data_IF_790696188337
#
_entry.id   IF_790696188337
#
_cell.length_a   1.000
_cell.length_b   1.000
_cell.length_c   1.000
_cell.angle_alpha   90.00
_cell.angle_beta   90.00
_cell.angle_gamma   90.00
#
_symmetry.space_group_name_H-M   'P 1'
#
loop_
_entity.id
_entity.type
_entity.pdbx_description
1 polymer ?
#
# COMPACT_ATOMS: atom_id res chain seq x y z
N UNK A 1 -19.24 5.49 -25.54
CA UNK A 1 -19.07 6.99 -25.77
C UNK A 1 -18.73 7.28 -24.71
N UNK A 2 -17.38 8.25 -24.12
CA UNK A 2 -17.03 8.63 -23.11
C UNK A 2 -18.38 9.65 -22.26
N UNK A 3 -18.96 9.15 -21.42
CA UNK A 3 -19.72 9.99 -20.78
C UNK A 3 -18.53 11.34 -20.33
N UNK A 4 -20.35 12.32 -20.05
CA UNK A 4 -19.91 13.72 -20.04
C UNK A 4 -19.57 13.82 -18.65
N UNK A 5 -18.49 14.08 -17.52
CA UNK A 5 -18.37 14.32 -16.41
C UNK A 5 -19.74 15.35 -16.18
N UNK A 6 -20.30 14.68 -15.25
CA UNK A 6 -21.40 15.19 -14.06
C UNK A 6 -21.26 16.43 -12.87
N UNK A 7 -21.81 17.64 -13.44
CA UNK A 7 -21.66 18.23 -12.56
C UNK A 7 -21.75 18.25 -11.16
N UNK A 8 -20.93 18.66 -10.01
CA UNK A 8 -20.30 18.27 -8.36
C UNK A 8 -21.65 17.98 -7.96
N UNK A 9 -22.69 19.17 -8.09
CA UNK A 9 -24.25 18.80 -7.52
C UNK A 9 -24.67 17.85 -7.81
N UNK A 10 -25.16 17.79 -8.92
CA UNK A 10 -25.32 15.91 -9.56
C UNK A 10 -25.08 14.93 -8.81
N UNK A 11 -23.47 14.85 -9.39
CA UNK A 11 -22.97 13.51 -8.76
C UNK A 11 -22.88 13.83 -7.44
N UNK A 12 -23.38 14.28 -6.55
CA UNK A 12 -22.94 14.36 -4.85
C UNK A 12 -25.33 13.94 -4.82
N UNK A 13 -26.07 14.60 -5.49
CA UNK A 13 -27.28 13.71 -5.40
C UNK A 13 -27.37 12.68 -5.55
N UNK A 14 -27.03 12.11 -6.79
CA UNK A 14 -26.79 10.39 -7.42
C UNK A 14 -26.00 9.59 -6.36
N UNK A 15 -24.74 10.13 -5.81
CA UNK A 15 -24.52 9.56 -4.88
C UNK A 15 -25.21 9.32 -3.24
N UNK A 16 -25.76 9.98 -3.09
CA UNK A 16 -26.94 10.24 -2.16
C UNK A 16 -28.03 9.27 -2.35
N UNK A 17 -28.91 9.07 -3.28
CA UNK A 17 -30.06 7.98 -3.81
C UNK A 17 -28.93 6.71 -4.25
N UNK A 18 -28.14 6.33 -4.20
CA UNK A 18 -27.22 5.29 -4.80
C UNK A 18 -27.17 4.59 -3.19
N UNK A 19 -26.94 5.37 -2.13
CA UNK A 19 -26.37 4.89 -0.91
C UNK A 19 -27.77 4.47 -0.19
N UNK A 20 -28.92 5.51 -0.44
CA UNK A 20 -30.15 4.62 -0.06
C UNK A 20 -31.11 3.72 -0.73
N UNK A 21 -30.65 2.64 -1.40
CA UNK A 21 -30.57 1.73 -2.78
C UNK A 21 -30.46 0.45 -1.79
N UNK A 22 -31.34 -0.21 -1.36
CA UNK A 22 -31.47 -0.80 -0.25
C UNK A 22 -31.83 -2.55 -1.34
N UNK A 23 -31.49 -3.52 -1.27
CA UNK A 23 -32.20 -5.00 -1.70
C UNK A 23 -34.00 -5.09 -1.81
N UNK A 24 -34.32 -3.97 -1.00
CA UNK A 24 -36.06 -4.40 -0.87
C UNK A 24 -36.28 -3.52 -1.83
N UNK A 25 -35.92 -2.78 -2.18
CA UNK A 25 -36.08 -1.09 -2.84
C UNK A 25 -35.50 -1.28 -4.57
N UNK A 26 -34.55 -2.22 -4.71
CA UNK A 26 -34.21 -2.73 -5.99
C UNK A 26 -35.29 -3.57 -6.91
N UNK A 27 -35.19 -3.52 -7.72
CA UNK A 27 -35.68 -4.56 -8.64
C UNK A 27 -35.00 -5.99 -8.61
N UNK A 28 -36.11 -7.01 -8.25
CA UNK A 28 -35.30 -8.61 -7.51
C UNK A 28 -34.54 -8.92 -8.61
N UNK A 29 -34.54 -8.88 -10.45
CA UNK A 29 -34.22 -9.27 -11.52
C UNK A 29 -34.19 -10.70 -11.42
N UNK A 30 -35.28 -11.39 -11.06
CA UNK A 30 -35.89 -12.78 -10.81
C UNK A 30 -36.08 -13.19 -12.26
N UNK A 31 -35.48 -12.44 -13.58
CA UNK A 31 -35.61 -12.98 -15.14
C UNK A 31 -34.35 -13.51 -15.09
N UNK A 32 -32.83 -13.18 -14.32
CA UNK A 32 -31.79 -12.94 -14.30
C UNK A 32 -31.64 -14.92 -13.87
N UNK A 33 -30.67 -15.89 -13.71
CA UNK A 33 -30.31 -16.57 -13.31
C UNK A 33 -29.37 -16.48 -11.96
N UNK A 34 -28.79 -15.51 -12.59
CA UNK A 34 -27.58 -15.32 -11.01
C UNK A 34 -28.41 -14.66 -9.92
N UNK A 35 -29.92 -13.88 -9.99
CA UNK A 35 -30.64 -13.68 -8.89
C UNK A 35 -31.79 -14.76 -8.67
N UNK A 36 -32.50 -15.32 -9.85
CA UNK A 36 -33.43 -16.60 -9.54
C UNK A 36 -33.06 -17.65 -9.01
N UNK A 37 -31.77 -18.38 -9.03
CA UNK A 37 -31.24 -19.31 -9.15
C UNK A 37 -30.13 -19.58 -8.27
N UNK A 38 -29.25 -18.08 -7.96
CA UNK A 38 -28.06 -18.97 -7.10
C UNK A 38 -28.27 -17.78 -6.20
N UNK A 39 -28.12 -18.29 -4.90
CA UNK A 39 -27.87 -17.96 -3.55
C UNK A 39 -26.79 -16.96 -3.12
N UNK A 40 -26.90 -16.21 -2.48
CA UNK A 40 -26.44 -15.23 -2.17
C UNK A 40 -24.50 -15.13 -2.18
N UNK A 41 -24.53 -16.10 -1.52
CA UNK A 41 -22.88 -16.78 -0.92
C UNK A 41 -22.26 -17.26 -2.09
N UNK A 42 -22.86 -17.83 -3.45
CA UNK A 42 -22.40 -17.86 -4.38
C UNK A 42 -22.30 -16.63 -5.52
N UNK A 43 -22.92 -16.30 -5.19
CA UNK A 43 -23.20 -14.40 -6.27
C UNK A 43 -22.20 -13.22 -5.41
N UNK A 44 -21.88 -13.12 -4.01
CA UNK A 44 -20.57 -12.58 -3.66
C UNK A 44 -19.12 -13.14 -4.51
N UNK A 45 -19.27 -14.99 -4.43
CA UNK A 45 -18.08 -15.17 -4.99
C UNK A 45 -17.59 -14.66 -6.56
N UNK A 46 -19.05 -14.91 -7.06
CA UNK A 46 -18.67 -14.58 -8.87
C UNK A 46 -18.59 -12.91 -8.97
N UNK A 47 -19.26 -12.56 -7.90
CA UNK A 47 -19.09 -10.80 -7.92
C UNK A 47 -17.45 -10.70 -7.79
N UNK A 48 -17.03 -11.30 -6.24
CA UNK A 48 -15.52 -11.01 -5.84
C UNK A 48 -14.71 -11.55 -6.67
N UNK A 49 -14.75 -12.13 -7.51
CA UNK A 49 -13.42 -12.84 -9.17
C UNK A 49 -14.14 -11.85 -10.01
N UNK A 50 -15.04 -11.06 -10.26
CA UNK A 50 -15.74 -10.33 -11.69
C UNK A 50 -14.75 -9.11 -11.20
N UNK A 51 -14.71 -8.63 -10.02
CA UNK A 51 -14.51 -6.89 -9.81
C UNK A 51 -13.43 -7.23 -8.92
N UNK A 52 -12.59 -7.71 -8.07
CA UNK A 52 -11.73 -7.43 -7.04
C UNK A 52 -10.62 -7.09 -8.53
N UNK A 53 -9.54 -5.89 -7.65
CA UNK A 53 -8.21 -5.81 -8.00
C UNK A 53 -7.35 -7.05 -8.20
N UNK A 54 -7.45 -7.04 -9.83
CA UNK A 54 -6.06 -8.54 -10.68
C UNK A 54 -5.21 -7.50 -11.05
N UNK A 55 -3.88 -8.36 -11.34
CA UNK A 55 -3.02 -8.58 -12.62
C UNK A 55 -3.35 -9.02 -13.48
N UNK A 56 -4.02 -8.62 -14.66
CA UNK A 56 -4.19 -9.30 -16.03
C UNK A 56 -3.29 -9.38 -17.17
N UNK A 57 -2.66 -10.33 -17.54
CA UNK A 57 -1.70 -10.15 -18.22
C UNK A 57 -2.11 -9.71 -19.36
N UNK A 58 -3.36 -9.85 -19.69
CA UNK A 58 -3.78 -9.21 -21.07
C UNK A 58 -4.29 -7.04 -21.30
N UNK A 59 -4.53 -7.18 -19.61
CA UNK A 59 -4.71 -5.48 -19.54
C UNK A 59 -3.76 -4.84 -18.57
N UNK A 60 -3.37 -5.58 -17.64
CA UNK A 60 -2.38 -5.09 -16.60
C UNK A 60 -1.16 -4.79 -17.55
N UNK A 61 -0.71 -3.08 -17.64
CA UNK A 61 0.07 -2.60 -18.63
C UNK A 61 1.86 -2.59 -17.69
N UNK A 62 2.99 -2.96 -17.86
CA UNK A 62 3.95 -2.38 -17.38
C UNK A 62 3.70 -1.18 -16.86
N UNK A 63 4.67 -1.79 -15.46
CA UNK A 63 4.83 -0.46 -14.27
C UNK A 63 5.77 0.57 -14.99
N UNK A 64 6.04 1.20 -15.80
CA UNK A 64 6.72 2.53 -16.42
C UNK A 64 7.97 3.51 -15.55
N UNK A 65 7.06 3.63 -14.62
CA UNK A 65 8.32 4.54 -13.85
C UNK A 65 8.94 3.11 -12.68
N UNK A 66 10.26 2.89 -12.87
CA UNK A 66 11.55 2.24 -12.49
C UNK A 66 11.25 2.60 -10.76
N UNK A 67 10.84 3.79 -10.83
CA UNK A 67 10.89 4.05 -8.88
C UNK A 67 9.97 3.18 -8.37
N UNK A 68 9.32 2.61 -8.99
CA UNK A 68 7.69 2.49 -8.92
C UNK A 68 7.57 1.05 -8.60
N UNK A 69 8.39 0.65 -9.60
CA UNK A 69 8.73 -0.99 -10.21
C UNK A 69 9.37 -1.52 -8.89
N UNK A 70 8.48 -2.48 -8.45
CA UNK A 70 8.95 -3.32 -7.34
C UNK A 70 8.80 -5.17 -7.52
N UNK A 71 8.91 -5.89 -6.72
CA UNK A 71 8.77 -7.42 -6.88
C UNK A 71 7.34 -7.23 -6.58
N UNK A 72 6.46 -8.00 -7.61
CA UNK A 72 5.16 -8.18 -7.29
C UNK A 72 4.28 -6.83 -7.50
N UNK A 73 5.37 -6.12 -8.12
CA UNK A 73 4.58 -4.48 -8.09
C UNK A 73 5.07 -4.08 -9.93
N UNK A 74 5.22 -5.07 -10.81
CA UNK A 74 5.86 -4.93 -12.07
C UNK A 74 4.62 -4.51 -12.98
N UNK A 75 3.85 -4.50 -13.13
CA UNK A 75 2.37 -4.02 -13.84
C UNK A 75 1.04 -3.56 -12.70
N UNK A 76 0.41 -2.82 -13.53
CA UNK A 76 -0.08 -1.93 -12.98
C UNK A 76 -1.75 -2.61 -12.86
N UNK A 77 -2.18 -2.62 -11.65
CA UNK A 77 -3.51 -3.71 -11.53
C UNK A 77 -4.84 -3.07 -11.89
N UNK A 78 -5.91 -3.93 -12.34
CA UNK A 78 -6.54 -3.39 -12.98
C UNK A 78 -8.27 -3.57 -12.46
N UNK A 79 -9.40 -3.36 -12.46
CA UNK A 79 -10.28 -3.58 -12.09
C UNK A 79 -11.26 -2.99 -12.93
N UNK A 80 -12.43 -3.91 -13.18
CA UNK A 80 -13.56 -4.20 -13.92
C UNK A 80 -15.00 -3.65 -13.27
N UNK A 81 -15.37 -2.51 -13.13
CA UNK A 81 -16.30 -1.68 -12.92
C UNK A 81 -17.62 -1.71 -13.65
N UNK A 82 -17.55 -2.07 -14.66
CA UNK A 82 -18.72 -2.14 -15.39
C UNK A 82 -19.87 -2.98 -14.85
N UNK A 83 -19.87 -3.95 -14.18
CA UNK A 83 -20.96 -4.98 -13.61
C UNK A 83 -21.78 -3.62 -12.26
N UNK A 84 -20.67 -2.78 -11.61
CA UNK A 84 -21.74 -2.15 -11.02
C UNK A 84 -22.76 -1.06 -11.98
N UNK A 85 -22.49 -1.07 -12.81
CA UNK A 85 -23.33 -0.17 -13.39
C UNK A 85 -24.46 -0.55 -14.32
N UNK A 86 -24.62 -2.17 -14.09
CA UNK A 86 -25.38 -3.21 -14.64
C UNK A 86 -27.16 -2.56 -13.74
N UNK A 87 -27.10 -2.51 -12.96
CA UNK A 87 -28.42 -2.65 -11.83
C UNK A 87 -28.54 -2.20 -10.59
N UNK A 88 -29.20 -2.24 -9.97
CA UNK A 88 -28.94 -1.40 -8.48
C UNK A 88 -28.73 -2.49 -7.74
N UNK A 89 -29.71 -3.75 -7.86
CA UNK A 89 -29.62 -4.66 -6.70
C UNK A 89 -28.07 -5.57 -6.79
N UNK A 90 -27.29 -5.47 -8.54
CA UNK A 90 -25.92 -5.58 -8.04
C UNK A 90 -24.63 -4.91 -7.53
N UNK A 91 -25.15 -3.83 -7.86
CA UNK A 91 -24.48 -2.26 -7.22
C UNK A 91 -24.57 -2.47 -5.22
N UNK A 92 -25.65 -2.85 -4.79
CA UNK A 92 -25.68 -2.84 -3.49
C UNK A 92 -25.33 -4.18 -2.99
N UNK A 93 -25.02 -4.72 -3.84
CA UNK A 93 -24.21 -6.43 -3.43
C UNK A 93 -22.72 -6.20 -3.40
N UNK A 94 -22.15 -5.47 -4.18
CA UNK A 94 -21.00 -5.56 -4.66
C UNK A 94 -19.97 -4.30 -4.76
N UNK A 95 -20.60 -3.02 -4.59
CA UNK A 95 -20.24 -1.90 -4.49
C UNK A 95 -18.83 -1.24 -3.69
N UNK A 96 -18.96 -2.93 -2.55
CA UNK A 96 -17.43 -2.27 -1.65
C UNK A 96 -16.62 -3.36 -2.00
N UNK A 97 -16.63 -4.28 -2.49
CA UNK A 97 -15.76 -5.16 -3.62
C UNK A 97 -14.02 -4.48 -3.93
N UNK A 98 -14.64 -3.44 -4.75
CA UNK A 98 -13.40 -2.75 -5.43
C UNK A 98 -12.38 -1.89 -4.54
N UNK A 99 -13.04 -1.73 -3.03
CA UNK A 99 -12.56 -0.60 -1.99
C UNK A 99 -11.79 -2.25 -1.29
N UNK A 100 -12.29 -2.87 -1.06
CA UNK A 100 -12.37 -3.99 -0.16
C UNK A 100 -11.03 -5.32 -0.40
N UNK A 101 -10.37 -4.78 -1.86
CA UNK A 101 -9.88 -6.05 -2.92
C UNK A 101 -8.48 -4.91 -3.33
N UNK A 102 -8.75 -3.83 -3.04
CA UNK A 102 -7.61 -2.93 -3.62
C UNK A 102 -6.62 -2.58 -2.85
N UNK A 103 -5.50 -2.90 -3.36
CA UNK A 103 -4.02 -1.71 -2.78
C UNK A 103 -4.14 -0.74 -3.44
N UNK A 104 -3.99 0.35 -2.48
CA UNK A 104 -4.01 2.05 -2.71
C UNK A 104 -2.72 2.30 -2.89
N UNK A 105 -2.10 2.43 -3.93
CA UNK A 105 -0.53 2.97 -4.03
C UNK A 105 -0.31 4.63 -4.15
N UNK A 106 0.66 5.06 -3.09
CA UNK A 106 0.89 6.49 -2.84
C UNK A 106 2.69 6.78 -3.15
N UNK A 107 3.00 7.45 -3.72
CA UNK A 107 4.13 7.58 -3.96
C UNK A 107 4.79 8.96 -3.40
N UNK A 108 5.60 9.23 -2.49
CA UNK A 108 6.45 10.56 -1.62
C UNK A 108 6.90 11.19 -2.65
N UNK A 109 7.13 11.37 -4.07
CA UNK A 109 7.67 12.03 -4.84
C UNK A 109 6.39 12.81 -5.48
N UNK A 110 5.47 13.70 -4.94
CA UNK A 110 5.04 15.00 -5.33
C UNK A 110 5.99 15.98 -5.94
N UNK A 111 6.59 16.42 -6.05
CA UNK A 111 8.01 17.03 -6.54
C UNK A 111 8.17 16.71 -7.90
N UNK A 112 8.58 15.68 -8.11
CA UNK A 112 8.71 15.13 -9.59
C UNK A 112 7.77 15.00 -10.38
N UNK A 113 6.34 14.72 -9.77
CA UNK A 113 5.36 14.37 -10.84
C UNK A 113 4.86 16.26 -10.46
N UNK A 114 4.91 16.71 -11.95
CA UNK A 114 4.01 18.37 -12.48
C UNK A 114 2.16 17.91 -12.41
N UNK A 115 2.47 16.58 -12.07
CA UNK A 115 0.43 16.46 -12.26
C UNK A 115 -0.36 16.90 -10.66
N UNK A 116 -1.17 18.35 -11.18
CA UNK A 116 -1.59 18.24 -10.12
C UNK A 116 -2.89 17.59 -9.52
N UNK A 117 -2.76 16.69 -10.18
CA UNK A 117 -3.82 15.04 -9.78
C UNK A 117 -3.47 14.64 -8.87
N UNK A 118 -2.08 14.22 -8.44
CA UNK A 118 -1.31 13.61 -7.22
C UNK A 118 -1.31 14.42 -5.94
N UNK A 119 -1.73 15.91 -5.74
CA UNK A 119 -1.57 16.62 -4.81
C UNK A 119 -3.29 16.20 -4.33
N UNK A 120 -3.86 16.67 -5.29
CA UNK A 120 -5.64 16.27 -4.68
C UNK A 120 -6.21 14.48 -5.19
N UNK A 121 -5.10 13.75 -4.11
CA UNK A 121 -5.38 12.18 -4.06
C UNK A 121 -7.11 12.27 -4.00
N UNK A 122 -7.57 11.22 -4.48
CA UNK A 122 -9.11 10.77 -4.68
C UNK A 122 -9.04 10.22 -2.98
N UNK A 123 -8.50 9.60 -2.51
CA UNK A 123 -8.68 9.32 -0.94
C UNK A 123 -9.38 10.51 0.21
N UNK A 124 -8.59 11.26 -0.15
CA UNK A 124 -9.28 12.60 0.36
C UNK A 124 -10.55 13.01 0.14
N UNK A 125 -11.35 12.71 -0.94
CA UNK A 125 -12.73 12.78 -1.53
C UNK A 125 -13.08 11.59 -1.14
N UNK A 126 -13.08 10.59 -0.72
CA UNK A 126 -13.78 9.64 -0.51
C UNK A 126 -15.09 9.84 1.08
N UNK A 127 -16.66 9.06 0.86
CA UNK A 127 -16.80 9.14 1.90
C UNK A 127 -16.72 8.58 3.34
N UNK A 128 -17.23 8.81 4.37
CA UNK A 128 -17.01 7.91 5.52
C UNK A 128 -17.60 6.62 5.26
N UNK A 129 -18.45 6.79 4.02
CA UNK A 129 -19.00 5.31 4.56
C UNK A 129 -18.53 4.09 3.38
N UNK A 130 -17.67 4.70 2.07
CA UNK A 130 -16.67 3.90 1.09
C UNK A 130 -15.32 3.99 2.28
N UNK A 131 -14.84 4.72 2.70
CA UNK A 131 -14.02 4.95 3.99
C UNK A 131 -13.65 3.47 4.51
N UNK A 132 -14.75 2.99 5.08
CA UNK A 132 -14.83 2.07 5.95
C UNK A 132 -14.27 0.87 5.64
N UNK A 133 -14.47 0.51 3.60
CA UNK A 133 -14.26 -0.47 3.08
C UNK A 133 -12.78 -0.60 2.83
N UNK A 134 -11.73 0.47 3.14
CA UNK A 134 -10.52 0.30 2.42
C UNK A 134 -9.55 -1.16 2.89
N UNK A 135 -9.20 -1.57 2.58
CA UNK A 135 -8.30 -2.39 2.57
C UNK A 135 -7.04 -2.17 2.96
N UNK A 136 -6.42 -2.08 1.66
CA UNK A 136 -4.74 -1.91 1.71
C UNK A 136 -4.08 -0.13 1.25
N UNK A 137 -3.11 0.39 2.15
CA UNK A 137 -2.45 1.43 1.84
C UNK A 137 -1.02 1.14 1.89
N UNK A 138 -0.49 1.22 0.63
CA UNK A 138 0.84 1.02 0.27
C UNK A 138 1.94 2.54 -0.30
N UNK A 139 2.32 2.93 0.49
CA UNK A 139 2.72 4.13 0.47
C UNK A 139 4.56 3.87 0.08
N UNK A 140 4.77 4.29 -0.49
CA UNK A 140 6.60 4.30 -0.97
C UNK A 140 7.10 5.66 -1.25
N UNK A 141 8.21 6.24 -0.17
CA UNK A 141 8.42 7.39 -0.54
C UNK A 141 10.01 7.47 -0.17
N UNK A 142 10.89 8.86 -0.92
CA UNK A 142 11.97 8.47 -0.67
C UNK A 142 12.49 9.63 0.53
N UNK A 143 11.64 10.62 0.86
CA UNK A 143 12.04 11.00 2.27
C UNK A 143 11.23 10.53 3.51
N UNK A 144 11.03 11.36 4.23
CA UNK A 144 10.76 10.70 5.41
C UNK A 144 8.62 10.96 5.44
N UNK A 145 7.94 10.37 5.13
CA UNK A 145 6.68 9.89 4.81
C UNK A 145 5.88 10.98 6.08
N UNK A 146 4.84 11.85 5.64
CA UNK A 146 3.80 12.07 6.77
C UNK A 146 2.95 10.75 7.10
N UNK A 147 2.88 10.39 8.06
CA UNK A 147 2.64 9.05 8.32
C UNK A 147 1.04 9.28 8.54
N UNK A 148 0.80 10.35 8.99
CA UNK A 148 -0.17 11.14 9.17
C UNK A 148 -1.17 11.22 8.11
N UNK A 149 -0.87 11.37 7.31
CA UNK A 149 -1.63 12.11 5.88
C UNK A 149 -3.25 11.06 5.82
N UNK A 150 -2.48 10.28 5.44
CA UNK A 150 -3.86 8.79 4.80
C UNK A 150 -4.52 7.70 6.37
N UNK A 151 -4.24 8.92 7.51
CA UNK A 151 -4.58 8.11 8.27
C UNK A 151 -6.09 9.22 9.00
N UNK A 152 -6.56 9.79 8.52
CA UNK A 152 -7.73 10.83 8.53
C UNK A 152 -9.14 9.76 9.07
N UNK A 153 -9.88 10.40 9.98
CA UNK A 153 -10.80 9.74 10.68
C UNK A 153 -11.74 8.98 9.76
N UNK A 154 -12.20 9.35 8.48
CA UNK A 154 -13.07 8.63 7.57
C UNK A 154 -12.28 7.90 6.97
N UNK A 155 -11.24 7.31 6.90
CA UNK A 155 -9.91 6.20 6.11
C UNK A 155 -10.02 5.34 7.24
N UNK A 156 -10.23 3.92 6.68
CA UNK A 156 -10.21 2.39 8.16
C UNK A 156 -9.61 1.94 7.32
N UNK A 157 -8.37 2.11 7.50
CA UNK A 157 -7.48 0.76 6.48
C UNK A 157 -7.39 -0.60 7.34
N UNK A 158 -7.21 -1.34 6.66
CA UNK A 158 -6.89 -2.69 7.63
C UNK A 158 -5.69 -3.34 7.39
N UNK A 159 -5.26 -2.67 6.38
CA UNK A 159 -3.47 -3.09 6.24
C UNK A 159 -2.66 -1.83 5.49
N UNK A 160 -1.60 -1.54 5.89
CA UNK A 160 -1.06 -0.27 5.83
C UNK A 160 0.68 -0.92 5.28
N UNK A 161 1.38 -0.50 4.39
CA UNK A 161 2.33 -0.95 4.30
C UNK A 161 3.18 0.55 3.79
N UNK A 162 4.29 1.07 4.46
CA UNK A 162 5.25 2.34 4.42
C UNK A 162 6.86 1.63 4.04
N UNK A 163 7.05 1.82 2.91
CA UNK A 163 8.35 1.43 2.19
C UNK A 163 9.23 3.28 1.82
N UNK A 164 10.25 3.01 2.97
CA UNK A 164 10.80 4.30 2.77
C UNK A 164 12.37 3.87 2.13
N UNK A 165 12.73 4.70 0.85
CA UNK A 165 14.14 4.45 0.67
C UNK A 165 15.17 5.37 1.52
N UNK A 166 15.49 4.82 2.25
CA UNK A 166 16.61 5.63 2.94
C UNK A 166 18.17 6.12 2.35
N UNK A 167 18.18 5.22 1.37
CA UNK A 167 19.48 5.85 0.76
C UNK A 167 20.12 7.06 -0.02
N UNK A 168 19.06 8.17 0.55
CA UNK A 168 19.31 9.43 0.12
C UNK A 168 19.34 10.23 1.66
N UNK A 169 19.65 9.56 2.56
CA UNK A 169 19.26 9.94 4.06
C UNK A 169 20.92 10.11 4.76
N UNK A 170 21.10 11.46 5.21
CA UNK A 170 22.40 12.14 5.73
C UNK A 170 22.45 11.35 7.15
N UNK A 171 22.49 10.10 7.15
CA UNK A 171 23.16 8.93 8.10
C UNK A 171 24.30 9.78 8.67
N UNK A 172 25.50 10.76 8.04
CA UNK A 172 26.61 11.53 8.56
C UNK A 172 26.53 12.16 9.58
N UNK A 173 25.91 12.98 9.20
CA UNK A 173 25.27 14.24 9.32
C UNK A 173 24.18 14.58 11.00
N UNK A 174 23.89 13.39 10.75
CA UNK A 174 22.63 13.42 12.13
C UNK A 174 23.32 14.05 13.31
N UNK A 175 24.58 13.65 13.73
CA UNK A 175 24.92 14.23 15.28
C UNK A 175 25.26 16.47 15.00
N UNK A 176 25.52 16.42 14.02
CA UNK A 176 25.94 17.85 13.43
C UNK A 176 24.61 18.61 13.61
N UNK A 177 23.49 18.44 13.05
CA UNK A 177 22.28 18.40 13.16
C UNK A 177 21.24 18.29 14.11
N UNK A 178 22.03 17.39 14.77
CA UNK A 178 20.89 17.01 16.02
C UNK A 178 19.38 16.62 15.23
N UNK A 179 19.28 16.07 14.00
CA UNK A 179 18.33 15.57 13.75
C UNK A 179 18.85 13.79 13.67
N UNK A 180 17.76 13.22 13.87
CA UNK A 180 17.55 11.99 14.03
C UNK A 180 16.72 11.03 13.31
N UNK A 181 16.58 10.13 12.35
CA UNK A 181 15.76 9.67 11.33
C UNK A 181 14.93 8.67 12.07
N UNK A 182 15.50 7.93 13.04
CA UNK A 182 14.65 6.99 14.14
C UNK A 182 14.22 7.80 15.27
N UNK A 183 14.77 8.70 15.94
CA UNK A 183 13.54 9.50 16.92
C UNK A 183 12.24 9.90 15.90
N UNK A 184 12.56 10.37 14.39
CA UNK A 184 11.48 10.83 13.78
C UNK A 184 10.48 10.01 13.69
N UNK A 185 10.84 8.80 13.55
CA UNK A 185 9.91 7.78 12.87
C UNK A 185 9.49 7.01 14.29
N UNK A 186 10.29 6.75 15.32
CA UNK A 186 10.06 6.26 16.67
C UNK A 186 8.75 7.13 17.38
N UNK A 187 8.74 8.50 17.26
CA UNK A 187 7.73 9.37 17.83
C UNK A 187 6.66 8.81 17.00
N UNK A 188 6.96 9.20 15.57
CA UNK A 188 5.27 9.36 14.57
C UNK A 188 5.28 7.87 14.74
N UNK A 189 5.26 6.50 14.84
CA UNK A 189 5.14 5.33 15.03
C UNK A 189 4.10 5.64 16.44
N UNK A 190 4.75 5.42 17.38
CA UNK A 190 4.00 6.27 19.23
C UNK A 190 3.32 6.81 18.99
N UNK A 191 2.88 8.18 18.51
CA UNK A 191 2.23 9.00 18.88
C UNK A 191 0.25 8.68 17.75
N UNK A 192 0.99 8.01 16.50
CA UNK A 192 0.07 7.35 15.77
C UNK A 192 -1.32 6.72 16.44
N UNK A 193 -2.34 7.43 15.65
CA UNK A 193 -3.46 6.21 16.31
C UNK A 193 -4.23 5.60 15.00
N UNK A 194 -3.39 4.38 14.56
CA UNK A 194 -4.08 3.58 13.65
C UNK A 194 -5.71 3.30 14.12
N UNK A 195 -6.96 3.04 12.13
CA UNK A 195 -8.13 3.01 12.46
C UNK A 195 -8.19 1.67 13.42
N UNK A 196 -9.42 1.23 14.23
CA UNK A 196 -9.85 -0.16 14.66
C UNK A 196 -9.40 -1.50 13.89
N UNK A 197 -10.15 -0.74 12.84
CA UNK A 197 -10.27 -1.97 12.20
C UNK A 197 -8.63 -2.27 10.88
N UNK A 198 -7.90 -1.96 11.64
CA UNK A 198 -5.95 -1.70 11.05
C UNK A 198 -5.89 -3.14 11.58
N UNK A 199 -5.20 -4.39 11.08
CA UNK A 199 -4.79 -5.67 11.32
C UNK A 199 -3.33 -5.59 11.52
N UNK A 200 -2.65 -5.04 10.29
CA UNK A 200 -1.56 -5.07 9.61
C UNK A 200 -0.72 -3.59 9.43
N UNK A 201 0.39 -3.70 10.16
CA UNK A 201 1.24 -2.59 9.67
C UNK A 201 2.14 -3.17 9.23
N UNK A 202 3.21 -2.51 8.00
CA UNK A 202 4.16 -3.13 7.64
C UNK A 202 5.32 -1.72 7.30
N UNK A 203 6.69 -1.83 7.82
CA UNK A 203 7.29 -0.53 7.85
C UNK A 203 8.47 -1.66 7.11
N UNK A 204 8.83 -1.04 5.73
CA UNK A 204 10.28 -1.35 4.88
C UNK A 204 11.22 -0.34 4.98
N UNK A 205 12.57 -0.94 5.25
CA UNK A 205 13.42 0.52 4.89
C UNK A 205 14.07 -0.02 4.07
N UNK A 206 14.81 0.65 3.40
CA UNK A 206 15.60 0.53 1.65
C UNK A 206 16.97 1.54 2.02
N UNK A 207 18.25 0.40 1.78
CA UNK A 207 19.32 1.29 1.22
C UNK A 207 19.68 0.62 -0.39
N UNK A 208 20.93 1.13 -0.65
CA UNK A 208 21.35 0.49 -1.63
C UNK A 208 22.56 -0.49 -0.76
N UNK A 209 22.67 -1.82 -1.40
CA UNK A 209 23.25 -2.88 -1.03
C UNK A 209 24.74 -2.63 -1.02
N UNK A 210 25.46 -1.75 -1.67
CA UNK A 210 26.68 -1.32 -2.19
C UNK A 210 27.25 -0.43 -0.71
N UNK A 211 26.62 -0.03 -0.04
CA UNK A 211 26.49 0.78 0.99
C UNK A 211 26.60 0.11 2.35
N UNK A 212 27.65 -0.54 2.68
CA UNK A 212 27.85 -1.42 4.32
C UNK A 212 27.55 -0.19 5.74
N UNK A 213 27.64 0.88 5.41
CA UNK A 213 28.34 1.59 6.78
C UNK A 213 26.24 1.97 6.60
N UNK A 214 25.36 1.88 5.61
CA UNK A 214 24.14 2.41 5.66
C UNK A 214 23.37 1.18 5.92
N UNK A 215 23.96 -0.03 5.52
CA UNK A 215 22.83 -1.10 6.03
C UNK A 215 23.36 -1.23 7.70
N UNK A 216 24.53 -0.96 8.13
CA UNK A 216 24.50 -1.16 9.49
C UNK A 216 23.92 -0.34 9.90
N UNK A 217 23.51 1.06 9.70
CA UNK A 217 22.96 2.29 10.77
C UNK A 217 21.38 1.65 10.24
N UNK A 218 20.99 1.01 8.87
CA UNK A 218 19.68 0.44 8.99
C UNK A 218 19.23 -0.41 9.85
N UNK A 219 19.84 -1.53 10.39
CA UNK A 219 19.75 -2.51 10.85
C UNK A 219 19.50 -2.06 12.34
N UNK A 220 20.52 -0.87 12.76
CA UNK A 220 20.57 -0.64 14.64
C UNK A 220 19.68 0.10 14.46
N UNK A 221 18.72 1.05 13.63
CA UNK A 221 17.42 1.79 13.59
C UNK A 221 16.23 0.68 13.86
N UNK A 222 16.49 -0.59 12.66
CA UNK A 222 15.37 -0.99 13.01
C UNK A 222 15.00 -2.56 14.10
N UNK A 223 16.37 -2.32 15.30
CA UNK A 223 16.09 -3.32 16.53
C UNK A 223 15.48 -1.69 17.53
N UNK A 224 15.53 -0.92 17.07
CA UNK A 224 15.00 0.29 18.09
C UNK A 224 13.63 0.08 17.76
N UNK A 225 13.01 -0.20 16.64
CA UNK A 225 11.72 0.10 16.04
C UNK A 225 11.07 -1.51 16.98
N UNK A 226 11.58 -2.49 17.34
CA UNK A 226 11.38 -3.80 17.67
C UNK A 226 10.51 -3.83 18.83
N UNK A 227 11.00 -2.93 19.79
CA UNK A 227 10.34 -2.58 20.73
C UNK A 227 8.93 -2.02 21.22
N UNK A 228 8.60 -0.93 19.79
CA UNK A 228 7.33 0.01 19.19
C UNK A 228 5.94 -1.02 19.59
N UNK A 229 5.03 -1.01 20.08
CA UNK A 229 3.79 -1.17 19.87
C UNK A 229 2.74 -0.16 19.27
N UNK A 230 2.50 -0.92 18.27
CA UNK A 230 1.51 0.40 17.65
C UNK A 230 0.25 0.25 18.43
N UNK A 231 -0.59 1.52 18.43
CA UNK A 231 -1.86 2.13 19.11
C UNK A 231 -2.82 2.19 17.97
N UNK A 232 -3.90 1.45 17.76
CA UNK A 232 -5.43 1.79 17.31
C UNK A 232 -6.28 2.72 18.72
N UNK A 233 -7.07 3.47 17.49
CA UNK A 233 -7.65 4.47 18.42
C UNK A 233 -8.77 3.86 19.10
N UNK A 234 -9.27 2.85 19.53
CA UNK A 234 -9.23 2.36 20.82
C UNK A 234 -8.70 1.92 21.82
N UNK A 235 -7.26 2.32 21.60
CA UNK A 235 -6.19 2.01 22.55
C UNK A 235 -5.82 0.77 22.74
N UNK A 236 -6.48 -0.06 21.85
CA UNK A 236 -6.10 -1.72 21.66
C UNK A 236 -4.73 -1.55 20.74
N UNK A 237 -3.56 -2.24 21.07
CA UNK A 237 -2.17 -2.41 20.68
C UNK A 237 -2.03 -3.67 19.68
N UNK A 238 -1.24 -3.61 18.61
CA UNK A 238 -0.58 -4.56 17.90
C UNK A 238 0.82 -4.55 18.07
N UNK A 239 1.46 -5.33 18.46
CA UNK A 239 2.63 -5.98 18.63
C UNK A 239 2.86 -6.43 17.16
N UNK A 240 4.57 -6.24 17.04
CA UNK A 240 5.20 -6.76 16.41
C UNK A 240 5.52 -8.62 16.15
N UNK A 241 5.64 -8.97 15.02
CA UNK A 241 5.29 -9.92 14.29
C UNK A 241 6.62 -10.71 13.90
N UNK A 242 7.40 -11.13 15.03
CA UNK A 242 8.71 -11.81 14.61
C UNK A 242 9.11 -12.50 12.98
N UNK A 243 7.93 -13.43 12.53
CA UNK A 243 7.49 -14.05 12.38
C UNK A 243 7.35 -13.72 10.38
N UNK A 244 7.07 -12.56 10.69
CA UNK A 244 6.46 -11.45 9.70
C UNK A 244 7.90 -10.15 9.55
N UNK A 245 8.77 -10.29 10.16
CA UNK A 245 9.73 -9.82 9.86
C UNK A 245 10.63 -10.02 9.00
N UNK A 246 11.33 -9.56 8.55
CA UNK A 246 12.76 -10.05 7.59
C UNK A 246 12.92 -9.24 6.97
N UNK A 247 14.77 -9.55 6.39
CA UNK A 247 15.60 -8.65 5.41
C UNK A 247 15.94 -9.56 4.42
N UNK A 248 15.80 -8.69 3.52
CA UNK A 248 16.01 -9.69 2.56
C UNK A 248 16.64 -8.35 1.32
N UNK A 249 17.14 -8.83 -0.05
CA UNK A 249 17.39 -8.04 -1.03
C UNK A 249 16.65 -8.40 -2.41
N UNK A 250 16.51 -7.43 -3.22
CA UNK A 250 15.84 -7.46 -4.28
C UNK A 250 16.78 -6.72 -5.76
N UNK A 251 16.91 -7.05 -6.77
CA UNK A 251 17.30 -6.45 -7.39
C UNK A 251 16.12 -5.33 -8.51
N UNK A 252 16.43 -4.03 -8.59
CA UNK A 252 15.45 -3.38 -9.20
C UNK A 252 16.83 -2.09 -9.78
N UNK A 253 16.07 -0.48 -10.25
CA UNK A 253 16.78 0.36 -10.69
C UNK A 253 16.80 1.63 -9.47
N UNK A 254 17.71 2.45 -9.91
CA UNK A 254 17.75 3.82 -8.83
C UNK A 254 18.26 4.26 -9.83
N UNK A 255 18.14 5.34 -9.59
CA UNK A 255 18.45 7.28 -10.00
C UNK A 255 19.52 7.09 -9.41
N UNK A 256 20.75 7.41 -10.65
CA UNK A 256 21.94 8.45 -10.97
C UNK A 256 21.78 9.34 -11.32
N UNK A 257 22.49 10.56 -10.52
CA UNK A 257 22.37 11.67 -10.82
C UNK A 257 23.16 11.87 -11.93
N UNK A 258 23.46 12.49 -12.61
CA UNK A 258 24.22 13.01 -13.62
C UNK A 258 25.43 14.07 -13.10
N UNK A 259 26.40 13.64 -14.00
CA UNK A 259 27.62 14.50 -13.93
C UNK A 259 28.47 14.83 -15.14
N UNK A 260 29.84 16.00 -14.72
CA UNK A 260 30.41 16.41 -16.05
C UNK A 260 31.38 15.36 -16.84
N UNK A 261 31.41 13.92 -16.49
CA UNK A 261 31.86 12.78 -16.71
C UNK A 261 30.45 11.52 -18.01
N UNK A 262 29.56 11.70 -16.65
CA UNK A 262 28.15 10.69 -17.14
C UNK A 262 27.15 11.13 -17.82
N UNK A 263 27.01 12.64 -18.20
CA UNK A 263 26.07 13.24 -18.85
C UNK A 263 24.78 13.56 -17.80
N UNK A 264 23.70 13.41 -18.30
CA UNK A 264 22.14 14.37 -17.81
C UNK A 264 22.16 13.05 -16.38
N UNK A 265 22.38 12.27 -16.01
CA UNK A 265 21.99 10.60 -15.36
C UNK A 265 20.78 10.06 -15.94
N UNK A 266 20.88 9.07 -15.25
CA UNK A 266 19.64 7.98 -15.55
C UNK A 266 19.56 6.72 -14.68
N UNK A 267 18.44 6.39 -14.79
CA UNK A 267 18.40 5.03 -13.90
C UNK A 267 19.29 4.14 -14.30
N UNK A 268 19.72 3.07 -13.33
CA UNK A 268 20.81 2.01 -13.32
C UNK A 268 20.72 1.10 -12.08
N UNK A 269 20.96 -0.32 -12.67
CA UNK A 269 20.64 -1.57 -12.39
C UNK A 269 21.26 -1.21 -10.96
N UNK A 270 20.39 -2.01 -9.67
CA UNK A 270 20.65 -1.59 -8.64
C UNK A 270 20.72 -2.63 -7.48
N UNK A 271 21.00 -3.73 -6.40
CA UNK A 271 20.55 -4.50 -5.67
C UNK A 271 20.35 -2.99 -4.47
N UNK A 272 19.13 -3.65 -3.74
CA UNK A 272 18.59 -3.04 -2.64
C UNK A 272 18.70 -3.97 -1.70
N UNK A 273 18.82 -3.34 -0.24
CA UNK A 273 18.91 -4.26 0.73
C UNK A 273 17.42 -3.11 1.84
N UNK A 274 16.78 -4.32 1.71
CA UNK A 274 15.53 -4.38 2.84
C UNK A 274 15.32 -4.81 4.26
N UNK A 275 15.00 -3.98 4.80
CA UNK A 275 14.43 -4.71 6.22
C UNK A 275 13.15 -4.22 6.37
N UNK A 276 12.18 -5.28 6.48
CA UNK A 276 10.32 -5.14 7.05
C UNK A 276 10.33 -5.90 8.29
N UNK A 277 9.99 -4.64 8.81
CA UNK A 277 9.13 -5.01 10.58
C UNK A 277 7.91 -4.82 10.38
N UNK A 278 7.07 -5.95 10.74
CA UNK A 278 5.71 -5.91 10.44
C UNK A 278 4.97 -6.33 11.93
N UNK A 279 3.98 -5.01 12.13
CA UNK A 279 2.91 -5.25 13.06
C UNK A 279 1.60 -6.24 12.73
N UNK A 280 0.92 -7.53 13.52
CA UNK A 280 0.12 -7.81 13.39
C UNK A 280 -0.65 -8.09 14.73
N UNK A 281 -2.12 -7.95 14.26
CA UNK A 281 -3.23 -8.20 15.31
C UNK A 281 -3.48 -9.66 15.60
N UNK A 282 -2.25 -10.81 15.25
CA UNK A 282 -2.20 -12.41 14.50
C UNK A 282 -3.86 -12.90 14.17
N UNK A 283 -4.97 -12.11 13.75
CA UNK A 283 -6.35 -12.74 13.39
C UNK A 283 -5.63 -13.83 12.32
N UNK A 284 -6.28 -14.84 11.78
CA UNK A 284 -6.49 -15.56 10.95
C UNK A 284 -6.73 -14.77 9.63
N UNK A 285 -5.81 -14.91 8.27
CA UNK A 285 -6.52 -14.64 7.21
C UNK A 285 -7.62 -15.17 6.62
N UNK A 286 -8.41 -14.60 6.42
CA UNK A 286 -9.93 -14.98 5.85
C UNK A 286 -9.31 -15.20 4.60
N UNK A 287 -9.94 -16.52 3.66
CA UNK A 287 -9.79 -17.03 2.89
C UNK A 287 -10.46 -16.12 1.57
N UNK A 288 -11.62 -15.51 2.12
CA UNK A 288 -12.39 -14.23 1.04
C UNK A 288 -11.18 -13.10 0.65
N UNK A 289 -9.79 -13.12 1.53
CA UNK A 289 -8.76 -12.30 1.52
C UNK A 289 -7.90 -12.16 -0.06
N UNK A 290 -8.17 -13.45 -0.37
CA UNK A 290 -7.66 -13.93 -1.62
C UNK A 290 -7.26 -13.21 -3.11
N UNK A 291 -7.32 -12.05 -2.23
CA UNK A 291 -6.92 -10.45 -3.95
C UNK A 291 -5.74 -9.63 -3.16
N UNK A 292 -5.39 -9.76 -2.15
CA UNK A 292 -4.07 -9.17 -2.09
C UNK A 292 -2.96 -9.99 -2.46
N UNK A 293 -2.81 -9.67 -3.74
CA UNK A 293 -1.78 -10.38 -4.48
C UNK A 293 -0.71 -9.56 -4.80
N UNK A 294 -0.28 -8.45 -3.99
CA UNK A 294 0.78 -7.67 -3.76
C UNK A 294 1.82 -7.65 -2.34
N UNK A 295 1.72 -8.67 -1.99
CA UNK A 295 2.53 -9.27 -1.38
C UNK A 295 3.98 -9.66 -1.96
N UNK A 296 5.34 -8.42 -1.61
CA UNK A 296 6.72 -8.40 -1.85
C UNK A 296 7.24 -9.26 -1.54
N UNK A 297 6.45 -10.56 -0.13
CA UNK A 297 7.81 -11.14 0.35
C UNK A 297 7.63 -12.79 -0.54
N UNK A 298 6.03 -12.54 -1.52
CA UNK A 298 5.56 -13.92 -1.57
C UNK A 298 6.39 -14.15 -3.13
N UNK A 299 6.97 -13.15 -3.89
CA UNK A 299 8.14 -12.39 -4.85
C UNK A 299 9.24 -13.89 -4.91
N UNK A 300 9.59 -14.13 -6.00
CA UNK A 300 10.93 -15.34 -5.66
C UNK A 300 11.87 -14.76 -6.34
N UNK A 301 11.81 -12.96 -6.73
CA UNK A 301 12.91 -12.15 -7.20
C UNK A 301 13.35 -11.40 -5.81
N UNK A 302 12.79 -11.72 -4.08
CA UNK A 302 13.59 -11.23 -3.54
C UNK A 302 14.48 -12.49 -2.93
N UNK A 303 15.88 -11.82 -2.10
CA UNK A 303 16.63 -12.84 -1.62
C UNK A 303 16.25 -13.14 -0.11
N UNK A 304 16.35 -13.69 0.37
CA UNK A 304 16.38 -13.37 1.94
C UNK A 304 17.81 -13.62 2.75
N UNK A 305 17.84 -12.78 3.42
CA UNK A 305 19.49 -12.77 4.47
C UNK A 305 19.15 -13.60 5.20
N UNK A 306 20.47 -14.29 5.13
CA UNK A 306 20.33 -15.16 6.51
C UNK A 306 20.85 -14.50 7.95
N UNK A 307 19.60 -14.94 8.75
CA UNK A 307 19.64 -14.68 10.06
C UNK A 307 21.01 -14.95 10.81
N UNK A 308 21.44 -13.81 11.64
CA UNK A 308 22.54 -13.80 11.74
C UNK A 308 23.74 -13.25 11.32
N UNK A 309 23.74 -12.87 10.31
CA UNK A 309 24.98 -11.75 8.93
C UNK A 309 25.11 -10.62 10.27
N UNK A 310 26.13 -10.71 10.94
CA UNK A 310 26.59 -9.43 11.49
C UNK A 310 27.00 -8.50 10.89
N UNK A 311 26.75 -7.13 11.40
CA UNK A 311 27.78 -6.16 10.68
C UNK A 311 29.06 -6.42 10.72
N UNK A 312 29.96 -7.05 11.82
CA UNK A 312 31.28 -7.54 11.67
C UNK A 312 31.92 -8.34 10.84
N UNK A 313 30.99 -9.14 10.21
CA UNK A 313 31.80 -9.90 8.95
C UNK A 313 31.55 -8.68 7.45
N UNK A 314 31.33 -7.70 7.88
CA UNK A 314 31.43 -6.58 6.29
C UNK A 314 32.56 -6.24 6.49
N UNK A 315 33.75 -6.20 7.67
CA UNK A 315 34.81 -5.35 8.20
C UNK A 315 36.24 -5.94 7.26
N UNK A 316 35.46 -7.83 7.12
CA UNK A 316 36.79 -8.28 5.70
C UNK A 316 36.48 -8.37 4.76
N UNK A 317 35.68 -7.92 3.96
CA UNK A 317 35.25 -8.04 2.47
C UNK A 317 34.95 -6.81 1.70
#
# INVERSE_FOLDING_TARGET
MPQRPLPKREARALRRSLALTTPQIANPQLQSPLFAVLPSEVRNLIFEYAICQIIDPHKSGPETQSSRSRPKHERIPVMDTTLLCTCRLVYTETRTIPLQSATHHVYGDQESSYNSADWDHYLFHISSQSGQHLHHLHTISWWLPDFRRYLQPHLHWRKITWTILCSNWDFENEWETGFSYADKISTNLNEIRFPNTCREVTLELEVLRKNPKYRRKLRAISDQFREIQLTRRDESKIALDENYCMEYTWDGETWQPGDWEHGPGGYVSATYHTIRLCWRAREPEREYMHYDHWDCLRSNKIKEMPSGYSSEKEENA
#
